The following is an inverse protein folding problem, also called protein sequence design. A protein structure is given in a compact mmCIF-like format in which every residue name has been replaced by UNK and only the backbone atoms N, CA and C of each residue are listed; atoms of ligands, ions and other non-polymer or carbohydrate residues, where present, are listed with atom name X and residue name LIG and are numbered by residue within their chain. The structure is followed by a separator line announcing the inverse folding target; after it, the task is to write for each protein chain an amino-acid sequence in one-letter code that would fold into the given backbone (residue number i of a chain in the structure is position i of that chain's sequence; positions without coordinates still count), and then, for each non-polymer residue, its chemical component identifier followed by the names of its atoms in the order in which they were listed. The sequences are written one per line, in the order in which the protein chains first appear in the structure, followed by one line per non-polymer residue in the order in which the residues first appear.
data_IF_484394746494
#
_entry.id   IF_484394746494
#
_cell.length_a   1.000
_cell.length_b   1.000
_cell.length_c   1.000
_cell.angle_alpha   90.00
_cell.angle_beta   90.00
_cell.angle_gamma   90.00
#
_symmetry.space_group_name_H-M   'P 1'
#
loop_
_entity.id
_entity.type
_entity.pdbx_description
1 polymer ?
#
# COMPACT_ATOMS: atom_id res chain seq x y z
N UNK A 1 -5.00 9.63 -8.51
CA UNK A 1 -4.20 8.51 -8.04
C UNK A 1 -5.26 7.63 -7.00
N UNK A 2 -6.16 8.40 -5.93
CA UNK A 2 -7.06 7.60 -5.84
C UNK A 2 -7.67 6.32 -6.28
N UNK A 3 -8.42 6.96 -7.29
CA UNK A 3 -9.07 5.48 -8.04
C UNK A 3 -8.19 4.44 -8.37
N UNK A 4 -6.96 4.65 -9.22
CA UNK A 4 -5.94 3.81 -9.01
C UNK A 4 -5.11 3.02 -8.26
N UNK A 5 -5.41 3.08 -6.98
CA UNK A 5 -4.62 2.56 -5.76
C UNK A 5 -6.17 1.58 -5.41
N UNK A 6 -7.40 2.30 -5.26
CA UNK A 6 -8.64 1.43 -5.37
C UNK A 6 -8.78 0.17 -6.54
N UNK A 7 -8.59 0.33 -7.50
CA UNK A 7 -8.76 -0.52 -8.36
C UNK A 7 -7.46 -1.41 -8.37
N UNK A 8 -6.04 -1.24 -8.40
CA UNK A 8 -4.98 -2.11 -8.23
C UNK A 8 -5.12 -3.26 -6.88
N UNK A 9 -5.12 -2.38 -5.97
CA UNK A 9 -5.41 -3.16 -4.87
C UNK A 9 -6.71 -4.15 -4.79
N UNK A 10 -7.79 -3.78 -4.77
CA UNK A 10 -9.35 -4.71 -5.59
C UNK A 10 -8.86 -5.61 -6.06
N UNK A 11 -8.63 -5.48 -7.26
CA UNK A 11 -8.23 -6.51 -8.43
C UNK A 11 -7.33 -7.52 -7.39
N UNK A 12 -6.17 -7.35 -7.17
CA UNK A 12 -5.30 -7.67 -6.23
C UNK A 12 -5.92 -8.80 -5.20
N UNK A 13 -6.47 -7.96 -4.46
CA UNK A 13 -7.39 -8.36 -2.83
C UNK A 13 -8.47 -9.77 -3.25
N UNK A 14 -8.77 -9.24 -4.10
CA UNK A 14 -10.00 -10.41 -5.00
C UNK A 14 -9.38 -11.89 -4.95
N UNK A 15 -7.81 -11.66 -5.77
CA UNK A 15 -7.48 -13.54 -6.21
C UNK A 15 -6.55 -13.73 -4.41
N UNK A 16 -6.24 -12.61 -3.75
CA UNK A 16 -5.16 -12.82 -2.60
C UNK A 16 -5.83 -12.10 -1.53
N UNK A 17 -6.14 -12.49 -0.16
CA UNK A 17 -6.76 -11.52 0.10
C UNK A 17 -6.06 -11.11 1.36
N UNK A 18 -4.65 -11.72 1.80
CA UNK A 18 -3.73 -11.35 2.39
C UNK A 18 -2.18 -11.01 1.89
N UNK A 19 -2.14 -10.08 0.51
CA UNK A 19 -1.11 -10.39 0.05
C UNK A 19 0.54 -9.75 0.45
N UNK A 20 1.11 -10.61 0.02
CA UNK A 20 2.51 -9.86 0.17
C UNK A 20 2.82 -8.92 -0.17
N UNK A 21 4.42 -8.03 0.88
CA UNK A 21 4.67 -6.68 0.22
C UNK A 21 5.14 -6.66 -1.03
N UNK A 22 5.94 -7.33 -1.97
CA UNK A 22 5.91 -7.76 -2.93
C UNK A 22 4.90 -7.71 -3.93
N UNK A 23 3.68 -8.56 -3.55
CA UNK A 23 2.80 -8.69 -4.36
C UNK A 23 1.76 -6.97 -4.44
N UNK A 24 1.81 -6.43 -3.57
CA UNK A 24 1.80 -5.51 -3.47
C UNK A 24 2.49 -4.06 -4.29
N UNK A 25 3.31 -4.34 -4.13
CA UNK A 25 4.17 -3.47 -4.81
C UNK A 25 4.41 -3.95 -6.38
N UNK A 26 4.17 -5.20 -6.83
CA UNK A 26 4.51 -5.19 -8.42
C UNK A 26 2.98 -5.07 -8.65
N UNK A 27 1.73 -5.12 -8.10
CA UNK A 27 0.31 -4.51 -8.70
C UNK A 27 0.43 -2.83 -8.55
N UNK A 28 0.84 -2.20 -7.91
CA UNK A 28 0.57 -0.89 -8.12
C UNK A 28 1.84 -0.14 -8.87
N UNK A 29 3.09 -0.44 -9.13
CA UNK A 29 3.99 -0.26 -10.10
C UNK A 29 3.92 -0.91 -11.48
N UNK A 30 2.80 -2.03 -11.92
CA UNK A 30 2.16 -2.72 -12.54
C UNK A 30 0.80 -1.70 -13.22
N UNK A 31 0.51 -0.83 -12.56
CA UNK A 31 -0.39 0.43 -12.67
C UNK A 31 -0.33 1.47 -12.90
N UNK A 32 1.18 1.44 -13.10
CA UNK A 32 1.72 3.09 -13.34
C UNK A 32 2.29 3.87 -12.17
N UNK A 33 2.27 3.29 -10.87
CA UNK A 33 2.53 4.05 -9.86
C UNK A 33 4.35 3.87 -9.88
N UNK A 34 4.62 4.83 -9.72
CA UNK A 34 6.49 5.36 -9.82
C UNK A 34 7.05 4.58 -8.56
N UNK A 35 8.05 3.83 -8.20
CA UNK A 35 8.40 3.10 -7.76
C UNK A 35 8.82 3.94 -6.51
N UNK A 36 10.25 5.28 -6.63
CA UNK A 36 10.26 6.12 -5.51
C UNK A 36 8.94 6.91 -5.26
N UNK A 37 7.86 7.01 -5.70
CA UNK A 37 6.27 7.34 -5.13
C UNK A 37 5.54 6.39 -4.15
N UNK A 38 6.30 5.22 -3.92
CA UNK A 38 5.24 4.15 -3.36
C UNK A 38 5.96 3.81 -1.91
N UNK A 39 5.34 3.66 -0.88
CA UNK A 39 5.70 3.05 0.69
C UNK A 39 4.80 1.82 0.30
N UNK A 40 5.10 0.74 0.98
CA UNK A 40 4.54 -0.77 1.43
C UNK A 40 5.32 -0.98 2.56
N UNK A 41 3.95 -1.33 3.48
CA UNK A 41 4.16 -2.07 4.63
C UNK A 41 4.69 -3.59 4.68
N UNK A 42 5.50 -4.23 5.75
CA UNK A 42 5.47 -5.11 5.78
C UNK A 42 4.55 -6.30 6.26
N UNK A 43 4.28 -7.29 5.25
CA UNK A 43 3.12 -8.23 5.41
C UNK A 43 3.14 -9.72 6.57
N UNK A 44 4.71 -9.40 6.70
CA UNK A 44 4.52 -10.26 8.16
C UNK A 44 5.40 -9.57 9.21
N UNK A 45 5.00 -9.88 10.60
CA UNK A 45 5.39 -9.20 11.79
C UNK A 45 6.85 -10.24 11.98
N UNK A 46 7.46 -9.46 12.80
CA UNK A 46 8.82 -10.07 13.60
C UNK A 46 8.74 -11.52 13.91
N UNK A 47 7.69 -12.12 14.58
CA UNK A 47 7.65 -13.27 15.06
C UNK A 47 7.21 -14.16 13.91
N UNK A 48 7.01 -13.85 12.51
CA UNK A 48 7.08 -14.46 11.17
C UNK A 48 5.29 -14.62 11.04
N UNK A 49 4.49 -14.35 11.91
CA UNK A 49 3.27 -14.22 11.54
C UNK A 49 2.48 -13.14 10.24
N UNK A 50 1.73 -13.60 9.63
CA UNK A 50 1.05 -13.00 8.54
C UNK A 50 0.25 -11.42 9.16
N UNK A 51 0.83 -10.28 8.61
CA UNK A 51 0.03 -9.26 9.42
C UNK A 51 -1.20 -9.10 8.82
N UNK A 52 -2.42 -8.76 9.71
CA UNK A 52 -3.54 -8.64 9.62
C UNK A 52 -4.31 -7.97 8.09
N UNK A 53 -3.53 -6.96 7.86
CA UNK A 53 -3.62 -5.74 7.06
C UNK A 53 -2.10 -5.74 6.66
N UNK A 54 -2.25 -5.25 5.36
CA UNK A 54 -1.42 -4.61 4.34
C UNK A 54 -0.94 -3.29 3.76
N UNK A 55 -0.55 -2.17 4.64
CA UNK A 55 -0.83 -0.60 3.62
C UNK A 55 0.40 -0.35 2.52
N UNK A 56 -0.34 0.19 1.82
CA UNK A 56 0.28 0.85 0.58
C UNK A 56 0.04 2.42 0.38
N UNK A 57 0.97 3.15 0.70
CA UNK A 57 0.76 4.92 0.58
C UNK A 57 1.71 5.03 -1.09
N UNK A 58 0.65 6.05 -1.86
CA UNK A 58 1.30 6.63 -2.80
C UNK A 58 1.55 8.14 -2.44
N UNK A 59 2.46 8.82 -2.85
CA UNK A 59 2.84 10.05 -2.65
C UNK A 59 2.67 10.52 -4.15
N UNK A 60 1.73 11.62 -4.10
CA UNK A 60 1.02 12.53 -4.90
C UNK A 60 1.22 13.78 -4.73
N UNK A 61 2.22 14.61 -4.90
CA UNK A 61 2.10 15.91 -4.39
C UNK A 61 2.68 16.00 -2.89
N UNK A 62 1.28 17.14 -2.57
CA UNK A 62 1.80 16.99 -0.75
C UNK A 62 0.62 16.13 -0.25
N UNK A 63 0.10 15.05 -0.71
CA UNK A 63 -0.58 14.36 -0.21
C UNK A 63 -0.24 12.99 -0.26
N UNK A 64 -0.61 11.84 0.29
CA UNK A 64 -0.27 10.72 0.54
C UNK A 64 -1.92 9.52 0.46
N UNK A 65 -2.46 9.01 -0.95
CA UNK A 65 -2.91 8.09 -1.10
C UNK A 65 -2.79 6.62 -0.17
N UNK A 66 -2.89 6.75 0.61
CA UNK A 66 -3.36 5.23 1.56
C UNK A 66 -4.01 4.02 1.44
N UNK A 67 -3.29 2.72 0.51
CA UNK A 67 -4.40 1.86 0.57
C UNK A 67 -4.24 1.05 1.52
N UNK A 68 -5.70 0.17 2.26
CA UNK A 68 -5.28 -0.91 3.12
C UNK A 68 -5.66 -1.91 2.81
N UNK A 69 -5.01 -3.45 2.52
CA UNK A 69 -6.04 -4.43 2.54
C UNK A 69 -5.77 -5.45 3.49
N UNK A 70 -7.44 -5.78 3.84
CA UNK A 70 -7.62 -6.53 5.06
C UNK A 70 -8.41 -7.58 5.06
N UNK A 71 -8.00 -9.12 4.96
CA UNK A 71 -9.04 -10.25 4.14
C UNK A 71 -10.13 -10.03 3.12
N UNK A 72 -9.08 -9.76 1.87
CA UNK A 72 -9.50 -9.50 0.65
C UNK A 72 -10.54 -7.93 0.26
N UNK A 73 -10.63 -7.43 1.76
CA UNK A 73 -11.32 -5.76 1.25
C UNK A 73 -10.54 -4.92 0.94
N UNK A 74 -10.85 -3.85 0.81
CA UNK A 74 -9.70 -2.87 0.47
C UNK A 74 -10.53 -1.47 0.91
N UNK A 75 -9.87 -0.31 1.63
CA UNK A 75 -9.67 0.57 2.26
C UNK A 75 -9.20 1.52 1.77
N UNK A 76 -9.38 2.61 0.62
CA UNK A 76 -8.37 3.96 0.64
C UNK A 76 -8.67 5.11 1.51
N UNK A 77 -8.04 6.13 1.75
CA UNK A 77 -8.01 7.08 2.65
C UNK A 77 -6.71 7.99 1.63
N UNK A 78 -6.82 9.41 1.75
CA UNK A 78 -5.86 10.85 1.57
C UNK A 78 -5.32 11.13 2.95
N UNK A 79 -4.56 11.14 3.05
CA UNK A 79 -3.72 12.02 4.10
C UNK A 79 -2.81 12.90 3.65
N UNK A 80 -2.11 13.85 4.28
CA UNK A 80 -1.20 14.85 4.35
C UNK A 80 0.02 14.01 4.51
N UNK A 81 1.07 14.43 3.24
CA UNK A 81 2.24 14.12 3.33
C UNK A 81 2.79 14.26 5.00
N UNK A 82 3.75 13.91 5.83
CA UNK A 82 4.60 13.81 7.00
C UNK A 82 5.58 14.96 6.30
N UNK A 83 6.30 15.95 7.73
CA UNK A 83 7.27 16.46 7.32
C UNK A 83 8.56 15.81 7.25
N UNK A 84 8.79 14.89 7.38
CA UNK A 84 9.74 14.26 6.47
C UNK A 84 9.58 13.77 4.63
N UNK A 85 8.60 14.28 4.56
CA UNK A 85 8.74 14.22 2.91
C UNK A 85 8.00 12.46 2.54
N UNK A 86 7.72 11.56 3.67
CA UNK A 86 6.95 10.50 3.40
C UNK A 86 5.83 10.27 3.74
N UNK A 87 5.05 8.92 3.23
CA UNK A 87 3.80 8.91 4.03
C UNK A 87 3.85 7.58 5.04
N UNK A 88 4.64 6.98 4.88
CA UNK A 88 4.72 6.11 6.15
C UNK A 88 6.37 6.83 7.49
N UNK A 89 5.82 6.38 8.22
CA UNK A 89 6.33 6.71 9.90
C UNK A 89 6.99 5.13 10.06
N UNK A 90 8.46 5.08 9.94
CA UNK A 90 9.30 4.14 9.94
C UNK A 90 10.02 3.21 8.78
N UNK A 91 10.21 2.27 9.04
CA UNK A 91 11.03 1.36 7.27
C UNK A 91 9.73 0.94 7.07
N UNK A 92 9.55 1.36 5.66
CA UNK A 92 8.98 0.67 4.59
C UNK A 92 9.54 -0.66 4.26
N UNK A 93 8.87 -1.52 3.94
CA UNK A 93 9.41 -3.45 3.64
C UNK A 93 10.13 -3.15 2.53
#
# INVERSE_FOLDING_TARGET
MKQTVTDALGKLAAGTPKPATAQVTDALTGAGISPPALEVSASRTPTGLEADAIEAAVLQGTDCVVGQVRDGKVTVIVLPVLASGKCFVGAAA
#
